data_IF_081833301317
#
_entry.id   IF_081833301317
#
_cell.length_a   1.000
_cell.length_b   1.000
_cell.length_c   1.000
_cell.angle_alpha   90.00
_cell.angle_beta   90.00
_cell.angle_gamma   90.00
#
_symmetry.space_group_name_H-M   'P 1'
#
loop_
_entity.id
_entity.type
_entity.pdbx_description
1 polymer ?
#
# COMPACT_ATOMS: atom_id res chain seq x y z
N UNK A 1 7.72 -29.91 14.29
CA UNK A 1 6.67 -30.47 12.64
C UNK A 1 7.75 -29.55 11.89
N UNK A 2 7.87 -30.61 10.36
CA UNK A 2 8.62 -29.72 9.21
C UNK A 2 7.42 -29.14 8.11
N UNK A 3 7.27 -27.93 8.43
CA UNK A 3 6.22 -27.19 6.96
C UNK A 3 6.90 -28.09 5.88
N UNK A 4 6.21 -28.88 5.05
CA UNK A 4 6.12 -29.47 3.45
C UNK A 4 6.70 -28.51 3.14
N UNK A 5 7.77 -27.86 2.71
CA UNK A 5 7.78 -27.15 1.56
C UNK A 5 7.90 -28.02 0.05
N UNK A 6 6.74 -27.67 -0.69
CA UNK A 6 6.21 -28.71 -1.64
C UNK A 6 4.87 -27.69 -2.55
N UNK A 7 5.70 -26.36 -2.82
CA UNK A 7 5.12 -26.15 -4.55
C UNK A 7 6.01 -25.07 -5.15
N UNK A 8 6.34 -25.79 -6.26
CA UNK A 8 7.38 -24.91 -7.38
C UNK A 8 6.73 -23.86 -8.12
N UNK A 9 4.99 -24.26 -7.74
CA UNK A 9 4.53 -23.04 -8.61
C UNK A 9 3.27 -21.60 -7.84
N UNK A 10 3.04 -20.83 -8.47
CA UNK A 10 2.19 -19.72 -7.30
C UNK A 10 1.02 -20.59 -6.93
N UNK A 11 0.27 -19.97 -5.86
CA UNK A 11 -0.44 -20.72 -4.88
C UNK A 11 -2.15 -20.24 -6.13
N UNK A 12 -3.12 -20.39 -6.02
CA UNK A 12 -4.42 -19.97 -6.31
C UNK A 12 -5.02 -18.58 -5.88
N UNK A 13 -4.59 -18.35 -4.55
CA UNK A 13 -4.76 -17.13 -4.35
C UNK A 13 -3.94 -16.28 -4.96
N UNK A 14 -2.90 -16.54 -4.77
CA UNK A 14 -1.69 -15.19 -5.73
C UNK A 14 -2.37 -15.08 -7.25
N UNK A 15 -2.70 -16.65 -7.84
CA UNK A 15 -3.58 -15.87 -9.04
C UNK A 15 -4.37 -15.34 -8.98
N UNK A 16 -5.67 -15.85 -8.46
CA UNK A 16 -6.77 -14.69 -8.31
C UNK A 16 -6.66 -13.30 -8.04
N UNK A 17 -5.38 -12.65 -7.00
CA UNK A 17 -5.40 -11.51 -7.08
C UNK A 17 -4.53 -10.58 -8.05
N UNK A 18 -4.27 -11.42 -9.05
CA UNK A 18 -3.25 -10.68 -10.30
C UNK A 18 -4.69 -11.12 -11.58
N UNK A 19 -5.30 -11.72 -11.16
CA UNK A 19 -6.79 -11.44 -11.86
C UNK A 19 -7.45 -11.18 -11.59
N UNK A 20 -7.66 -10.59 -10.43
CA UNK A 20 -8.61 -9.54 -10.29
C UNK A 20 -8.64 -8.17 -10.39
N UNK A 21 -6.66 -8.10 -10.52
CA UNK A 21 -6.08 -6.52 -10.57
C UNK A 21 -6.43 -6.65 -12.56
N UNK A 22 -5.95 -7.74 -13.10
CA UNK A 22 -5.72 -7.93 -14.67
C UNK A 22 -7.14 -7.53 -14.89
N UNK A 23 -8.72 -7.56 -14.38
CA UNK A 23 -9.78 -7.63 -15.04
C UNK A 23 -10.19 -6.50 -14.31
N UNK A 24 -9.55 -5.69 -13.27
CA UNK A 24 -10.44 -3.90 -13.15
C UNK A 24 -9.45 -2.98 -14.46
N UNK A 25 -8.27 -3.89 -14.97
CA UNK A 25 -7.10 -2.49 -15.70
C UNK A 25 -7.99 -3.12 -16.79
N UNK A 26 -8.71 -4.42 -17.30
CA UNK A 26 -9.61 -4.52 -18.27
C UNK A 26 -10.81 -3.79 -19.02
N UNK A 27 -11.15 -3.75 -17.70
CA UNK A 27 -13.05 -2.66 -17.32
C UNK A 27 -12.35 -1.38 -17.77
N UNK A 28 -10.63 -1.05 -17.21
CA UNK A 28 -11.03 0.79 -17.81
C UNK A 28 -10.02 0.32 -19.44
N UNK A 29 -10.32 -0.33 -19.95
CA UNK A 29 -9.45 -0.33 -21.26
C UNK A 29 -7.96 -0.80 -21.73
N UNK A 30 -7.68 -1.14 -20.71
CA UNK A 30 -5.97 -2.01 -20.67
C UNK A 30 -5.91 -3.22 -21.36
N UNK A 31 -5.87 -3.37 -22.57
CA UNK A 31 -5.55 -4.40 -23.08
C UNK A 31 -4.66 -5.44 -23.90
N UNK A 32 -3.32 -4.46 -23.46
CA UNK A 32 -2.14 -4.72 -24.21
C UNK A 32 -0.94 -4.67 -22.53
N UNK A 33 -0.42 -6.12 -22.44
CA UNK A 33 0.73 -6.23 -21.14
C UNK A 33 1.70 -6.48 -22.10
N UNK A 34 3.05 -6.18 -21.43
CA UNK A 34 4.17 -7.06 -21.95
C UNK A 34 4.12 -8.74 -21.26
N UNK A 35 4.99 -9.15 -22.03
CA UNK A 35 4.77 -10.79 -21.93
C UNK A 35 5.29 -10.92 -20.65
N UNK A 36 6.13 -10.46 -19.54
CA UNK A 36 6.89 -10.74 -18.84
C UNK A 36 5.85 -10.01 -17.40
N UNK A 37 4.12 -9.52 -17.55
CA UNK A 37 3.88 -8.47 -16.95
C UNK A 37 3.23 -9.64 -15.76
N UNK A 38 2.85 -10.92 -16.19
CA UNK A 38 1.86 -11.40 -15.08
C UNK A 38 3.00 -12.12 -14.23
N UNK A 39 4.30 -12.75 -15.11
CA UNK A 39 5.26 -12.97 -14.07
C UNK A 39 5.61 -12.44 -12.71
N UNK A 40 5.77 -10.96 -13.26
CA UNK A 40 6.34 -10.00 -12.25
C UNK A 40 5.19 -10.10 -11.21
N UNK A 41 3.95 -9.58 -11.53
CA UNK A 41 2.44 -9.65 -10.56
C UNK A 41 2.55 -11.03 -9.73
N UNK A 42 3.12 -12.03 -10.55
CA UNK A 42 2.51 -13.21 -9.84
C UNK A 42 3.99 -13.51 -8.46
N UNK A 43 4.87 -12.92 -8.49
CA UNK A 43 6.39 -12.75 -8.03
C UNK A 43 5.96 -11.98 -6.76
N UNK A 44 5.83 -10.58 -6.92
CA UNK A 44 4.80 -9.42 -6.22
C UNK A 44 4.00 -9.69 -5.27
N UNK A 45 2.76 -10.70 -5.69
CA UNK A 45 1.45 -11.34 -4.93
C UNK A 45 2.12 -12.53 -4.01
N UNK A 46 3.11 -13.07 -4.37
CA UNK A 46 3.60 -14.33 -3.46
C UNK A 46 4.61 -13.61 -2.01
N UNK A 47 4.77 -12.19 -2.71
CA UNK A 47 5.63 -11.41 -1.21
C UNK A 47 4.75 -11.08 -0.67
N UNK A 48 3.82 -10.58 -1.28
CA UNK A 48 2.49 -10.12 -0.63
C UNK A 48 1.48 -10.85 0.50
N UNK A 49 1.65 -12.35 0.01
CA UNK A 49 0.92 -13.08 1.01
C UNK A 49 1.86 -14.28 1.91
N UNK A 50 3.03 -14.08 1.65
CA UNK A 50 4.36 -14.04 2.43
C UNK A 50 4.59 -13.98 3.44
N UNK A 51 3.77 -14.18 4.47
CA UNK A 51 4.52 -13.57 5.92
C UNK A 51 3.34 -13.84 7.09
N UNK A 52 4.03 -13.83 8.11
CA UNK A 52 2.77 -14.53 9.26
C UNK A 52 1.43 -13.48 9.87
N UNK A 53 1.63 -11.91 9.35
CA UNK A 53 1.23 -10.96 9.41
C UNK A 53 0.64 -10.64 7.57
N UNK A 54 0.83 -11.16 6.86
CA UNK A 54 0.23 -10.67 6.06
C UNK A 54 -1.26 -10.60 5.25
N UNK A 55 -1.49 -9.78 5.32
CA UNK A 55 -3.22 -9.57 4.91
C UNK A 55 -3.46 -10.42 3.92
N UNK A 56 -5.15 -10.79 4.26
CA UNK A 56 -6.07 -11.79 3.52
C UNK A 56 -6.17 -11.15 2.07
N UNK A 57 -6.30 -12.23 1.13
CA UNK A 57 -6.95 -11.70 -0.35
C UNK A 57 -7.72 -10.81 -0.49
N UNK A 58 -8.40 -11.04 0.19
CA UNK A 58 -10.07 -10.12 0.45
C UNK A 58 -9.38 -8.57 0.66
N UNK A 59 -8.90 -8.20 1.61
CA UNK A 59 -8.19 -7.43 1.82
C UNK A 59 -7.51 -6.47 1.02
N UNK A 60 -6.69 -7.10 0.50
CA UNK A 60 -6.10 -6.52 -0.76
C UNK A 60 -6.68 -6.08 -2.01
N UNK A 61 -7.91 -7.34 -2.36
CA UNK A 61 -8.92 -7.15 -3.39
C UNK A 61 -9.72 -5.41 -3.07
N UNK A 62 -9.77 -5.40 -1.76
CA UNK A 62 -10.42 -4.09 -1.27
C UNK A 62 -9.73 -2.87 -1.51
N UNK A 63 -8.36 -2.78 -1.24
CA UNK A 63 -7.48 -1.83 -1.36
C UNK A 63 -7.23 -1.93 -2.83
N UNK A 64 -7.48 -2.86 -3.77
CA UNK A 64 -7.57 -2.55 -5.42
C UNK A 64 -8.43 -1.39 -5.78
N UNK A 65 -10.01 -2.21 -4.87
CA UNK A 65 -10.91 -1.86 -5.53
C UNK A 65 -10.95 -0.14 -5.20
N UNK A 66 -10.68 0.22 -4.13
CA UNK A 66 -10.63 1.58 -3.25
C UNK A 66 -9.68 2.30 -4.10
N UNK A 67 -8.31 1.92 -4.63
CA UNK A 67 -7.80 2.51 -5.60
C UNK A 67 -8.84 3.02 -7.03
N UNK A 68 -9.07 1.95 -7.68
CA UNK A 68 -9.45 2.02 -8.52
C UNK A 68 -10.92 3.28 -8.57
N UNK A 69 -11.49 2.93 -7.46
CA UNK A 69 -12.62 4.14 -7.51
C UNK A 69 -11.95 5.80 -7.42
N UNK A 70 -10.96 6.14 -6.87
CA UNK A 70 -10.53 7.32 -6.93
C UNK A 70 -9.90 7.20 -8.31
N UNK A 71 -10.16 8.60 -8.56
CA UNK A 71 -9.88 9.20 -10.22
C UNK A 71 -8.49 9.52 -10.60
N UNK A 72 -7.52 10.02 -9.75
CA UNK A 72 -6.03 10.11 -9.70
C UNK A 72 -5.05 8.72 -9.55
N UNK A 73 -5.38 7.41 -8.66
CA UNK A 73 -4.92 6.58 -8.20
C UNK A 73 -5.55 5.40 -9.37
N UNK A 74 -6.24 5.29 -9.95
CA UNK A 74 -6.98 4.47 -10.86
C UNK A 74 -6.10 4.55 -12.57
N UNK A 75 -5.66 5.74 -12.29
CA UNK A 75 -4.11 6.12 -13.59
C UNK A 75 -3.28 5.60 -13.34
N UNK A 76 -2.98 5.37 -12.05
CA UNK A 76 -0.79 4.94 -11.51
C UNK A 76 -1.14 4.01 -10.98
N UNK A 77 -2.01 3.06 -11.27
CA UNK A 77 -2.03 1.62 -10.70
C UNK A 77 -2.29 0.84 -11.60
N UNK A 78 -1.07 0.02 -12.00
CA UNK A 78 -0.68 -0.63 -13.51
C UNK A 78 0.10 -2.30 -12.83
N UNK A 79 0.55 -2.21 -11.87
CA UNK A 79 1.05 -3.56 -11.15
C UNK A 79 0.42 -3.43 -9.28
N UNK A 80 0.88 -4.98 -8.82
CA UNK A 80 0.67 -4.98 -7.52
C UNK A 80 1.50 -4.47 -6.32
N UNK A 81 3.00 -4.45 -7.23
CA UNK A 81 3.91 -3.50 -6.06
C UNK A 81 3.75 -2.02 -5.77
N UNK A 82 2.70 -1.31 -7.03
CA UNK A 82 2.44 -0.29 -6.74
C UNK A 82 0.93 -0.34 -5.73
N UNK A 83 -0.29 -1.25 -5.74
CA UNK A 83 -1.08 -1.57 -4.59
C UNK A 83 0.38 -1.46 -3.19
N UNK A 84 0.68 -2.41 -3.30
CA UNK A 84 1.60 -2.44 -1.76
C UNK A 84 2.29 -2.04 -0.75
N UNK A 85 2.89 -0.21 -2.42
CA UNK A 85 3.33 0.80 -1.68
C UNK A 85 2.19 1.76 -1.55
N UNK A 86 1.17 1.69 -1.79
CA UNK A 86 -0.31 2.56 -1.34
C UNK A 86 -1.02 2.20 -0.61
N UNK A 87 -0.89 0.43 0.36
CA UNK A 87 -1.23 -0.11 1.13
C UNK A 87 -1.78 0.69 2.51
N UNK A 88 -0.23 1.61 3.12
CA UNK A 88 -0.56 1.58 4.20
C UNK A 88 -1.36 2.95 4.26
N UNK A 89 -1.53 3.68 3.33
CA UNK A 89 -2.44 4.71 2.78
C UNK A 89 -4.06 4.39 2.56
N UNK A 90 -4.11 3.14 2.54
CA UNK A 90 -5.53 2.27 2.37
C UNK A 90 -5.79 2.16 3.92
N UNK A 91 -4.64 1.59 4.29
CA UNK A 91 -5.18 1.09 6.08
C UNK A 91 -4.98 2.64 7.05
N UNK A 92 -4.89 3.62 6.48
CA UNK A 92 -4.69 5.14 7.42
C UNK A 92 -5.86 5.50 6.89
N UNK A 93 -6.54 5.45 5.91
CA UNK A 93 -7.76 5.98 5.60
C UNK A 93 -8.54 4.96 6.01
N UNK A 94 -8.88 4.21 6.80
CA UNK A 94 -9.72 3.17 7.30
C UNK A 94 -10.49 2.31 6.17
N UNK A 95 -9.34 1.25 5.20
CA UNK A 95 -10.22 0.30 4.81
C UNK A 95 -11.36 -0.27 4.58
N UNK A 96 -11.86 -0.58 5.91
CA UNK A 96 -13.07 -1.09 6.25
C UNK A 96 -13.09 0.66 7.55
N UNK A 97 -14.22 0.68 7.50
CA UNK A 97 -15.12 1.77 8.68
C UNK A 97 -14.57 1.70 10.18
N UNK A 98 -13.83 3.32 10.60
CA UNK A 98 -14.51 4.03 11.79
C UNK A 98 -13.12 4.42 12.49
N UNK A 99 -13.07 5.43 12.40
CA UNK A 99 -12.33 6.37 13.32
C UNK A 99 -11.39 6.69 13.98
N UNK A 100 -10.11 6.83 13.14
CA UNK A 100 -8.91 7.10 13.54
C UNK A 100 -8.71 8.64 13.45
N UNK A 101 -8.90 9.56 14.08
CA UNK A 101 -8.49 10.75 14.19
C UNK A 101 -7.05 11.12 14.32
N UNK A 102 -6.29 10.92 13.12
CA UNK A 102 -4.78 10.96 12.66
C UNK A 102 -4.70 12.43 13.61
N UNK A 103 -4.23 12.65 14.77
CA UNK A 103 -4.35 13.83 15.12
C UNK A 103 -3.03 14.04 14.61
N UNK A 104 -2.60 15.01 13.92
CA UNK A 104 -1.68 15.62 13.43
C UNK A 104 -1.01 16.80 14.36
N UNK A 105 -0.12 16.10 15.25
CA UNK A 105 0.93 16.60 15.99
C UNK A 105 1.82 17.87 14.91
N UNK A 106 0.85 18.65 14.12
CA UNK A 106 1.78 19.65 13.85
C UNK A 106 3.32 19.79 14.70
N UNK A 107 4.45 19.69 13.74
CA UNK A 107 5.97 20.17 14.46
C UNK A 107 6.02 21.56 14.56
N UNK A 108 5.81 21.90 16.51
CA UNK A 108 5.89 23.04 16.55
C UNK A 108 7.02 23.30 16.22
N UNK A 109 7.14 24.26 15.09
CA UNK A 109 8.68 25.03 14.88
C UNK A 109 9.41 25.80 16.08
N UNK A 110 10.61 25.17 16.29
CA UNK A 110 11.21 26.07 17.49
C UNK A 110 10.97 27.52 17.75
N UNK A 111 10.61 27.87 18.36
CA UNK A 111 10.34 29.55 19.04
C UNK A 111 11.90 29.62 19.05
N UNK A 112 12.54 30.65 17.99
CA UNK A 112 13.63 31.02 18.57
C UNK A 112 13.79 32.48 19.33
N UNK A 113 13.86 31.86 20.72
CA UNK A 113 13.80 32.50 21.74
C UNK A 113 14.87 34.14 21.57
N UNK A 114 13.85 35.15 21.69
CA UNK A 114 13.96 36.46 21.59
C UNK A 114 14.14 36.68 22.96
N UNK A 115 15.14 36.91 23.19
CA UNK A 115 15.40 37.59 24.13
C UNK A 115 16.49 38.62 24.36
N UNK A 116 16.37 39.79 23.62
CA UNK A 116 16.99 40.82 23.47
C UNK A 116 16.93 41.43 24.88
N UNK A 117 18.09 42.06 25.47
CA UNK A 117 18.20 42.67 26.56
C UNK A 117 18.42 41.95 27.89
N UNK A 118 19.36 41.88 29.10
CA UNK A 118 19.11 42.06 30.17
C UNK A 118 20.40 42.04 30.60
N UNK A 119 20.69 42.88 31.74
CA UNK A 119 22.03 43.90 32.14
C UNK A 119 22.93 43.16 33.03
N UNK A 120 24.09 42.96 33.39
CA UNK A 120 24.97 42.65 34.84
C UNK A 120 26.24 42.44 34.46
N UNK A 121 27.11 43.83 34.02
CA UNK A 121 28.81 43.36 34.18
C UNK A 121 28.75 43.78 36.08
N UNK A 122 29.43 43.02 36.44
CA UNK A 122 30.40 43.41 37.86
C UNK A 122 31.73 43.50 37.51
N UNK A 123 32.42 44.95 37.96
CA UNK A 123 33.63 45.13 37.84
C UNK A 123 34.28 44.35 39.00
#
# INVERSE_FOLDING_TARGET
MAKKKNNRGFSEEEKALVAHLKEKMKERGVNKFPRDWHLKQLSVARNMLAGENAPEVEQWEACIDWLFKDRYWKDKVDHLARVEALWPKYVLKGGVNSGGTSKRSTPQRGSYGGSLYDEGLPL
#
